data_IF_261525608705
#
_entry.id   IF_261525608705
#
_cell.length_a   1.000
_cell.length_b   1.000
_cell.length_c   1.000
_cell.angle_alpha   90.00
_cell.angle_beta   90.00
_cell.angle_gamma   90.00
#
_symmetry.space_group_name_H-M   'P 1'
#
loop_
_entity.id
_entity.type
_entity.pdbx_description
1 polymer ?
#
# COMPACT_ATOMS: atom_id res chain seq x y z
N UNK A 1 -25.88 -2.28 16.75
CA UNK A 1 -24.69 -2.06 16.47
C UNK A 1 -24.24 -0.56 15.51
N UNK A 2 -24.22 0.24 16.64
CA UNK A 2 -23.86 1.76 16.47
C UNK A 2 -22.88 1.53 15.54
N UNK A 3 -23.57 2.67 13.62
CA UNK A 3 -22.79 3.15 13.13
C UNK A 3 -21.67 4.12 13.46
N UNK A 4 -20.17 3.58 13.62
CA UNK A 4 -19.31 4.29 13.64
C UNK A 4 -19.20 6.03 12.84
N UNK A 5 -18.83 6.57 13.58
CA UNK A 5 -18.65 8.07 12.44
C UNK A 5 -17.10 7.92 11.94
N UNK A 6 -17.58 7.86 10.55
CA UNK A 6 -16.62 7.31 9.74
C UNK A 6 -16.18 9.01 8.89
N UNK A 7 -14.78 9.30 8.97
CA UNK A 7 -14.25 10.31 8.05
C UNK A 7 -14.51 10.08 6.80
N UNK A 8 -15.03 10.90 6.32
CA UNK A 8 -15.66 10.58 4.57
C UNK A 8 -15.14 12.00 4.02
N UNK A 9 -14.04 11.91 2.81
CA UNK A 9 -13.53 12.79 1.67
C UNK A 9 -12.11 13.21 1.66
N UNK A 10 -11.75 14.06 1.22
CA UNK A 10 -10.43 14.54 0.92
C UNK A 10 -10.36 15.56 1.09
N UNK A 11 -11.34 16.68 1.45
CA UNK A 11 -11.12 17.83 1.66
C UNK A 11 -10.61 18.62 2.96
N UNK A 12 -9.23 18.86 2.47
CA UNK A 12 -8.38 19.35 3.91
C UNK A 12 -9.00 20.18 4.80
N UNK A 13 -9.89 20.74 4.31
CA UNK A 13 -10.01 21.98 5.61
C UNK A 13 -11.16 21.06 6.57
N UNK A 14 -12.07 20.18 6.02
CA UNK A 14 -13.00 19.17 7.03
C UNK A 14 -12.33 18.50 7.57
N UNK A 15 -10.96 18.04 6.95
CA UNK A 15 -9.97 17.14 8.14
C UNK A 15 -9.72 17.45 9.11
N UNK A 16 -8.74 18.93 8.89
CA UNK A 16 -8.05 19.74 9.91
C UNK A 16 -9.53 20.05 10.90
N UNK A 17 -10.84 20.03 10.46
CA UNK A 17 -11.89 20.89 11.94
C UNK A 17 -11.97 19.62 12.36
N UNK A 18 -12.06 18.08 11.63
CA UNK A 18 -12.35 17.37 12.21
C UNK A 18 -11.13 16.67 13.41
N UNK A 19 -9.92 16.43 13.39
CA UNK A 19 -9.13 16.14 14.05
C UNK A 19 -7.94 17.29 14.21
N UNK A 20 -8.33 18.24 15.69
CA UNK A 20 -7.55 19.48 16.05
C UNK A 20 -6.69 19.01 16.70
N UNK A 21 -7.09 17.55 17.78
CA UNK A 21 -5.51 17.77 18.41
C UNK A 21 -5.70 15.61 18.82
N UNK A 22 -4.86 15.96 19.11
CA UNK A 22 -4.57 14.54 20.10
C UNK A 22 -5.75 13.63 20.68
N UNK A 23 -6.70 13.98 20.91
CA UNK A 23 -8.16 13.59 21.85
C UNK A 23 -8.67 13.09 20.84
N UNK A 24 -8.85 14.02 20.14
CA UNK A 24 -9.83 13.57 18.33
C UNK A 24 -9.23 12.08 17.95
N UNK A 25 -8.12 12.27 17.72
CA UNK A 25 -7.24 11.35 17.13
C UNK A 25 -7.35 9.78 17.60
N UNK A 26 -7.55 9.93 19.12
CA UNK A 26 -7.37 9.20 20.06
C UNK A 26 -8.58 8.45 19.93
N UNK A 27 -10.19 9.18 20.39
CA UNK A 27 -11.27 9.06 19.92
C UNK A 27 -11.69 7.84 18.73
N UNK A 28 -11.16 8.58 17.36
CA UNK A 28 -11.10 8.15 16.38
C UNK A 28 -10.46 6.72 16.00
N UNK A 29 -9.53 6.62 16.39
CA UNK A 29 -8.72 5.25 16.66
C UNK A 29 -9.39 4.06 17.30
N UNK A 30 -9.68 4.37 18.94
CA UNK A 30 -10.44 3.84 19.62
C UNK A 30 -11.80 2.83 18.77
N UNK A 31 -12.77 3.80 18.19
CA UNK A 31 -13.87 3.96 17.57
C UNK A 31 -13.54 2.46 16.74
N UNK A 32 -12.54 2.66 15.89
CA UNK A 32 -12.11 1.74 14.77
C UNK A 32 -11.25 0.33 15.69
N UNK A 33 -10.64 0.47 16.94
CA UNK A 33 -10.33 -0.54 17.40
C UNK A 33 -11.17 -1.53 17.93
N UNK A 34 -12.19 -0.72 18.43
CA UNK A 34 -13.33 -1.77 19.54
C UNK A 34 -14.20 -1.86 18.31
N UNK A 35 -14.55 -1.91 17.18
CA UNK A 35 -15.63 -1.87 16.45
C UNK A 35 -15.74 -3.81 16.95
N UNK A 36 -15.17 -4.50 16.88
CA UNK A 36 -15.31 -5.90 17.38
C UNK A 36 -15.48 -6.39 18.89
N UNK A 37 -15.39 -5.36 19.85
CA UNK A 37 -15.10 -5.79 21.13
C UNK A 37 -13.97 -5.57 21.62
N UNK A 38 -14.27 -5.58 22.73
CA UNK A 38 -13.25 -5.43 23.47
C UNK A 38 -12.86 -6.91 23.99
N UNK A 39 -11.17 -7.20 23.77
CA UNK A 39 -10.69 -8.24 24.23
C UNK A 39 -9.23 -8.40 24.54
N UNK A 40 -9.11 -8.48 26.00
CA UNK A 40 -7.74 -8.55 26.54
C UNK A 40 -6.14 -9.47 25.83
N UNK A 41 -5.31 -8.68 25.23
CA UNK A 41 -4.17 -9.35 24.56
C UNK A 41 -3.62 -10.20 25.41
N UNK A 42 -3.44 -10.37 26.78
CA UNK A 42 -3.09 -11.08 27.58
C UNK A 42 -3.56 -12.55 27.99
N UNK A 43 -4.55 -12.86 28.23
CA UNK A 43 -5.69 -13.29 29.14
C UNK A 43 -6.99 -13.71 28.22
N UNK A 44 -7.61 -12.95 27.13
CA UNK A 44 -8.81 -13.10 26.27
C UNK A 44 -10.12 -12.49 27.24
N UNK A 45 -9.88 -12.32 28.22
CA UNK A 45 -11.13 -11.70 28.97
C UNK A 45 -11.63 -10.86 28.38
N UNK A 46 -12.91 -10.45 27.96
CA UNK A 46 -13.78 -9.47 27.22
C UNK A 46 -14.44 -8.14 28.62
N UNK A 47 -14.23 -8.33 29.74
CA UNK A 47 -14.68 -6.99 30.55
C UNK A 47 -13.33 -6.08 30.57
N UNK A 48 -13.81 -5.13 31.06
CA UNK A 48 -12.71 -3.97 31.31
C UNK A 48 -13.76 -3.29 32.17
N UNK A 49 -12.52 -2.32 32.46
CA UNK A 49 -13.08 -0.57 32.89
C UNK A 49 -11.80 0.66 32.37
N UNK A 50 -12.54 1.40 32.29
CA UNK A 50 -11.89 3.25 31.89
C UNK A 50 -10.26 2.85 32.67
N UNK A 51 -9.44 3.24 31.78
CA UNK A 51 -7.75 3.28 32.57
C UNK A 51 -7.79 4.73 32.80
N UNK A 52 -6.52 5.15 33.25
CA UNK A 52 -6.23 6.25 34.08
C UNK A 52 -6.29 7.26 32.43
N UNK A 53 -6.03 6.64 30.98
CA UNK A 53 -5.06 7.39 30.04
C UNK A 53 -6.65 7.53 28.98
N UNK A 54 -7.20 8.48 28.40
CA UNK A 54 -7.96 8.60 27.52
C UNK A 54 -8.10 7.43 26.86
N UNK A 55 -9.15 6.77 26.88
CA UNK A 55 -9.86 5.57 25.80
C UNK A 55 -9.23 4.36 25.76
N UNK A 56 -8.09 4.44 26.91
CA UNK A 56 -7.16 3.32 27.13
C UNK A 56 -8.11 2.27 28.02
N UNK A 57 -7.85 0.94 28.00
CA UNK A 57 -9.16 -0.53 28.94
C UNK A 57 -8.42 -1.11 29.46
N UNK A 58 -8.44 -1.03 30.78
CA UNK A 58 -7.60 -2.05 32.14
C UNK A 58 -8.85 -3.43 32.06
N UNK A 59 -8.11 -4.45 31.50
CA UNK A 59 -8.98 -5.55 31.79
C UNK A 59 -9.11 -6.14 33.38
N UNK A 60 -10.23 -6.19 34.08
CA UNK A 60 -10.55 -6.50 34.78
C UNK A 60 -10.17 -7.71 35.52
N UNK A 61 -9.94 -8.87 35.15
CA UNK A 61 -9.17 -10.26 35.27
C UNK A 61 -7.82 -10.01 35.37
N UNK A 62 -7.21 -9.91 34.66
CA UNK A 62 -5.50 -9.62 34.73
C UNK A 62 -4.58 -8.41 35.16
N UNK A 63 -5.46 -7.11 35.00
CA UNK A 63 -5.44 -5.59 35.51
C UNK A 63 -4.48 -5.66 33.67
N UNK A 64 -4.16 -5.65 33.10
CA UNK A 64 -3.61 -5.41 32.14
C UNK A 64 -4.06 -3.72 31.56
N UNK A 65 -3.07 -3.17 31.03
CA UNK A 65 -3.32 -2.09 30.85
C UNK A 65 -3.14 -1.81 28.90
N UNK A 66 -4.35 -1.50 28.27
CA UNK A 66 -4.26 -1.54 27.20
C UNK A 66 -4.27 -0.16 26.41
N UNK A 67 -3.77 0.34 25.56
CA UNK A 67 -3.65 1.67 25.01
C UNK A 67 -4.56 1.25 23.86
N UNK A 68 -5.14 2.93 23.27
CA UNK A 68 -5.67 2.55 21.95
C UNK A 68 -4.44 2.36 21.16
N UNK A 69 -3.21 2.75 20.97
CA UNK A 69 -2.12 2.68 19.80
C UNK A 69 -1.92 1.31 20.21
N UNK A 70 -1.91 0.65 21.32
CA UNK A 70 -1.10 -0.71 21.51
C UNK A 70 -1.04 -1.35 20.69
N UNK A 71 -0.04 -1.71 20.22
CA UNK A 71 0.19 -2.86 19.64
C UNK A 71 -0.35 -2.69 17.63
N UNK A 72 -0.57 -1.42 17.22
CA UNK A 72 -0.91 -0.64 16.13
C UNK A 72 0.30 -0.17 15.33
N UNK A 73 -0.04 0.22 14.16
CA UNK A 73 1.38 1.25 13.78
C UNK A 73 1.66 2.61 14.54
N UNK A 74 0.40 3.24 15.30
CA UNK A 74 0.72 4.03 15.67
C UNK A 74 1.58 3.90 17.10
N UNK A 75 1.98 2.55 17.32
CA UNK A 75 2.51 2.78 19.02
C UNK A 75 3.66 2.61 19.04
N UNK A 76 4.25 3.39 20.45
CA UNK A 76 5.42 4.04 20.39
C UNK A 76 5.71 5.41 19.52
N UNK A 77 4.83 6.12 18.95
CA UNK A 77 5.04 6.90 18.17
C UNK A 77 5.62 8.18 19.01
N UNK A 78 6.82 8.79 19.24
CA UNK A 78 7.44 9.57 20.08
C UNK A 78 7.01 11.51 19.57
N UNK A 79 6.25 11.48 18.64
CA UNK A 79 5.64 12.81 18.16
C UNK A 79 4.31 12.81 18.56
N UNK A 80 3.15 14.10 18.02
CA UNK A 80 1.98 14.26 18.42
C UNK A 80 0.99 13.68 17.40
N UNK A 81 0.19 12.54 17.83
CA UNK A 81 -0.94 11.93 17.17
C UNK A 81 -1.50 12.55 16.24
N UNK A 82 -2.04 13.88 16.29
CA UNK A 82 -2.17 14.92 14.98
C UNK A 82 -1.72 14.71 14.39
N UNK A 83 -0.26 15.05 14.06
CA UNK A 83 0.45 14.63 12.90
C UNK A 83 0.79 13.83 12.34
N UNK A 84 0.72 12.44 12.81
CA UNK A 84 0.39 11.19 12.74
C UNK A 84 -0.70 11.19 11.48
N UNK A 85 -2.11 11.45 12.08
CA UNK A 85 -3.13 11.54 11.25
C UNK A 85 -2.84 12.59 10.00
N UNK A 86 -2.09 13.78 10.25
CA UNK A 86 -2.13 14.50 8.73
C UNK A 86 -1.54 13.90 7.97
N UNK A 87 0.05 13.41 8.23
CA UNK A 87 0.48 12.35 7.52
C UNK A 87 -0.12 11.74 6.63
N UNK A 88 -0.72 10.55 7.38
CA UNK A 88 -1.23 9.84 7.00
C UNK A 88 -2.46 9.97 5.93
N UNK A 89 -3.10 11.26 6.41
CA UNK A 89 -4.38 11.71 4.87
C UNK A 89 -3.84 12.09 4.14
N UNK A 90 -2.72 12.89 3.96
CA UNK A 90 -1.88 13.47 2.62
C UNK A 90 -1.08 12.06 1.97
N UNK A 91 -0.61 11.34 2.15
CA UNK A 91 0.21 10.51 1.49
C UNK A 91 -1.48 9.68 0.65
N UNK A 92 -2.17 9.60 1.54
CA UNK A 92 -3.59 8.77 1.16
C UNK A 92 -4.14 9.14 0.08
N UNK A 93 -4.29 10.77 0.15
CA UNK A 93 -4.99 11.58 -0.50
C UNK A 93 -4.83 12.41 -2.04
N UNK A 94 -3.13 12.52 -1.58
CA UNK A 94 -2.43 13.46 -2.86
C UNK A 94 -2.26 12.45 -3.73
N UNK A 95 -3.00 12.31 -5.22
CA UNK A 95 -2.50 11.73 -6.06
C UNK A 95 -1.24 11.06 -6.62
N UNK A 96 -0.53 12.41 -6.44
CA UNK A 96 0.86 12.09 -6.23
C UNK A 96 1.84 11.65 -4.60
N UNK A 97 1.41 11.48 -3.98
CA UNK A 97 1.77 11.23 -2.46
C UNK A 97 2.83 12.32 -2.25
N UNK A 98 3.42 12.25 -1.42
CA UNK A 98 4.60 13.14 -1.11
C UNK A 98 6.02 12.74 -0.68
N UNK A 99 7.10 13.46 -0.66
CA UNK A 99 7.73 13.09 -0.33
C UNK A 99 8.06 12.97 1.46
N UNK A 100 8.90 12.42 1.80
CA UNK A 100 9.69 12.39 3.31
C UNK A 100 10.45 13.83 3.84
N UNK A 101 11.02 14.05 2.88
CA UNK A 101 11.69 15.62 3.05
C UNK A 101 10.41 16.58 3.48
N UNK A 102 9.42 16.87 1.89
CA UNK A 102 9.01 17.71 1.86
C UNK A 102 7.88 17.20 3.19
N UNK A 103 7.50 16.28 3.84
CA UNK A 103 6.40 16.41 5.23
C UNK A 103 7.36 16.49 6.51
N UNK A 104 8.66 16.59 6.45
CA UNK A 104 9.41 17.20 7.64
C UNK A 104 9.53 18.18 7.34
N UNK A 105 9.65 19.05 6.45
CA UNK A 105 9.23 20.55 6.43
C UNK A 105 7.99 20.95 6.92
N UNK A 106 7.06 20.25 6.23
CA UNK A 106 5.92 21.03 6.78
C UNK A 106 5.51 20.57 8.42
N UNK A 107 5.91 19.44 8.83
CA UNK A 107 5.37 19.76 10.03
C UNK A 107 6.61 19.47 10.91
N UNK A 108 7.52 20.87 10.59
CA UNK A 108 9.02 20.88 11.43
C UNK A 108 9.60 19.66 12.50
N UNK A 109 9.64 18.16 11.18
CA UNK A 109 9.60 17.23 11.93
C UNK A 109 11.32 16.60 11.14
N UNK A 110 12.02 15.60 12.44
CA UNK A 110 13.33 15.07 11.64
C UNK A 110 12.98 14.40 10.72
N UNK A 111 13.78 14.36 9.56
CA UNK A 111 13.35 13.62 8.03
C UNK A 111 13.11 12.15 8.43
N UNK A 112 14.23 11.59 8.78
CA UNK A 112 14.05 10.05 9.44
C UNK A 112 12.89 9.43 10.44
N UNK A 113 12.14 10.29 11.00
CA UNK A 113 10.72 10.41 12.19
C UNK A 113 9.87 10.05 10.75
N UNK A 114 9.75 11.14 10.10
CA UNK A 114 8.70 11.20 9.44
C UNK A 114 8.65 9.86 8.05
N UNK A 115 10.17 9.01 7.82
CA UNK A 115 10.41 8.57 6.98
C UNK A 115 9.92 7.06 7.54
N UNK A 116 10.17 6.64 8.65
CA UNK A 116 9.86 5.47 9.65
C UNK A 116 8.61 5.47 9.53
N UNK A 117 7.86 6.71 9.99
CA UNK A 117 6.38 6.42 10.33
C UNK A 117 5.45 6.53 8.31
N UNK A 118 6.57 7.33 7.51
CA UNK A 118 5.59 6.82 6.17
C UNK A 118 5.93 5.45 5.95
N UNK A 119 7.03 4.31 6.03
CA UNK A 119 7.59 3.26 6.07
C UNK A 119 6.01 2.26 6.32
N UNK A 120 5.67 2.63 7.63
CA UNK A 120 4.71 1.94 8.48
C UNK A 120 3.33 2.29 7.74
N UNK A 121 3.16 3.85 7.19
CA UNK A 121 1.94 3.37 6.18
C UNK A 121 1.96 2.63 5.06
N UNK A 122 2.92 2.70 4.06
CA UNK A 122 3.32 1.96 3.20
C UNK A 122 2.94 0.57 3.46
N UNK A 123 3.47 0.00 4.53
CA UNK A 123 3.07 -1.43 5.03
C UNK A 123 1.64 -1.45 5.20
N UNK A 124 1.10 -0.43 5.57
CA UNK A 124 0.22 -0.84 5.56
C UNK A 124 -1.31 -1.18 4.49
N UNK A 125 -0.30 0.11 3.25
CA UNK A 125 -0.88 0.59 1.56
C UNK A 125 -0.91 -1.49 1.26
N UNK A 126 -0.05 -2.16 1.68
CA UNK A 126 0.29 -3.32 1.19
C UNK A 126 -1.29 -4.45 0.56
N UNK A 127 -1.30 -4.63 -0.41
CA UNK A 127 -2.35 -5.24 -1.38
C UNK A 127 -2.76 -6.60 -0.35
N UNK A 128 -4.33 -6.89 0.20
CA UNK A 128 -4.66 -8.07 1.13
C UNK A 128 -4.84 -9.55 0.05
N UNK A 129 -4.10 -9.14 -1.25
CA UNK A 129 -4.09 -10.30 -1.95
C UNK A 129 -6.16 -10.99 -2.37
N UNK A 130 -6.81 -10.34 -1.67
CA UNK A 130 -7.97 -11.08 -1.97
C UNK A 130 -8.48 -10.36 -2.85
N UNK A 131 -8.32 -9.61 -3.70
CA UNK A 131 -9.83 -8.84 -4.84
C UNK A 131 -7.96 -9.54 -6.52
N UNK A 132 -8.07 -10.46 -6.90
CA UNK A 132 -7.26 -10.82 -7.89
C UNK A 132 -7.81 -9.87 -9.12
N UNK A 133 -7.07 -9.57 -9.98
CA UNK A 133 -7.24 -9.24 -11.42
C UNK A 133 -8.00 -10.06 -12.12
N UNK A 134 -9.10 -9.64 -12.61
CA UNK A 134 -9.75 -10.61 -13.67
C UNK A 134 -10.35 -10.36 -14.92
N UNK A 135 -11.02 -10.95 -16.12
CA UNK A 135 -11.08 -10.28 -17.43
C UNK A 135 -9.85 -10.90 -17.93
N UNK A 136 -9.52 -9.32 -18.68
CA UNK A 136 -8.50 -8.94 -19.88
C UNK A 136 -7.73 -8.61 -18.54
N UNK A 137 -6.26 -8.96 -18.54
CA UNK A 137 -5.60 -8.63 -17.62
C UNK A 137 -3.70 -8.55 -18.55
N UNK A 138 -3.27 -7.01 -18.81
CA UNK A 138 -1.97 -7.43 -19.11
C UNK A 138 -0.69 -7.39 -18.17
N UNK A 139 0.02 -7.88 -18.65
CA UNK A 139 1.38 -8.31 -17.49
C UNK A 139 2.55 -8.02 -18.32
N UNK A 140 3.54 -7.26 -18.12
CA UNK A 140 4.65 -6.75 -18.42
C UNK A 140 5.70 -6.44 -17.08
N UNK A 141 6.85 -6.62 -17.68
CA UNK A 141 8.26 -6.23 -16.51
C UNK A 141 9.17 -4.97 -16.93
N UNK A 142 9.32 -4.21 -15.41
CA UNK A 142 10.39 -3.25 -16.39
C UNK A 142 11.17 -3.09 -15.06
N UNK A 143 12.26 -2.03 -15.69
CA UNK A 143 13.47 -1.76 -14.71
C UNK A 143 13.42 -0.58 -14.25
N UNK A 144 13.96 -0.57 -13.09
CA UNK A 144 13.70 0.73 -12.18
C UNK A 144 15.11 0.94 -11.44
N UNK A 145 16.10 1.80 -12.31
CA UNK A 145 17.43 2.17 -11.95
C UNK A 145 18.06 3.19 -12.81
N UNK A 146 19.22 3.82 -13.00
CA UNK A 146 19.99 4.50 -13.73
C UNK A 146 20.68 3.79 -14.63
N UNK A 147 20.87 4.43 -15.37
CA UNK A 147 21.82 3.48 -16.92
C UNK A 147 23.25 3.26 -16.09
N UNK A 148 23.90 1.75 -16.47
CA UNK A 148 24.67 1.50 -16.43
C UNK A 148 25.53 0.59 -17.05
N UNK A 149 26.86 2.10 -17.26
CA UNK A 149 28.17 1.08 -17.98
C UNK A 149 28.11 0.12 -18.72
N UNK A 150 28.54 -0.36 -19.40
CA UNK A 150 28.51 -2.03 -19.93
C UNK A 150 27.22 -2.71 -19.38
N UNK A 151 26.28 -2.27 -19.52
CA UNK A 151 24.98 -3.10 -18.41
C UNK A 151 23.61 -2.62 -20.10
N UNK A 152 23.84 -3.58 -20.71
CA UNK A 152 22.96 -3.55 -21.62
C UNK A 152 21.63 -4.37 -21.44
N UNK A 153 20.45 -4.27 -21.97
CA UNK A 153 19.06 -4.54 -22.06
C UNK A 153 18.65 -4.86 -20.40
N UNK A 154 18.26 -6.15 -20.46
CA UNK A 154 17.46 -6.52 -18.92
C UNK A 154 18.52 -7.57 -18.32
N UNK A 155 19.78 -7.45 -18.42
CA UNK A 155 20.43 -8.01 -17.07
C UNK A 155 20.40 -7.66 -15.45
N UNK A 156 21.02 -9.13 -14.95
CA UNK A 156 20.29 -8.66 -13.77
C UNK A 156 21.43 -9.09 -12.71
N UNK A 157 23.02 -7.87 -13.64
CA UNK A 157 23.97 -8.16 -13.07
C UNK A 157 24.47 -6.48 -12.26
N UNK A 158 23.61 -5.53 -12.38
CA UNK A 158 23.05 -4.50 -12.42
C UNK A 158 22.78 -4.02 -11.33
N UNK A 159 22.86 -2.56 -10.58
CA UNK A 159 21.82 -1.53 -9.74
C UNK A 159 19.93 -1.88 -9.92
N UNK A 160 20.11 -2.33 -11.53
CA UNK A 160 18.50 -2.12 -12.03
C UNK A 160 17.72 -2.93 -11.06
N UNK A 161 16.42 -2.42 -10.63
CA UNK A 161 15.55 -3.32 -9.90
C UNK A 161 14.72 -3.73 -10.60
N UNK A 162 14.39 -5.15 -10.91
CA UNK A 162 13.08 -5.85 -11.79
C UNK A 162 12.03 -5.73 -10.86
N UNK A 163 10.86 -5.59 -11.52
CA UNK A 163 9.65 -4.94 -11.58
C UNK A 163 8.30 -5.62 -12.10
N UNK A 164 7.96 -6.69 -11.95
CA UNK A 164 6.55 -7.46 -12.70
C UNK A 164 5.93 -6.09 -12.35
N UNK A 165 4.51 -6.03 -13.34
CA UNK A 165 3.37 -5.22 -13.19
C UNK A 165 2.23 -6.45 -13.58
N UNK A 166 0.74 -5.98 -13.29
CA UNK A 166 -0.33 -6.40 -14.05
C UNK A 166 -1.23 -5.34 -13.88
N UNK A 167 -2.00 -5.14 -14.69
CA UNK A 167 -3.26 -3.95 -15.41
C UNK A 167 -4.61 -4.81 -15.57
N UNK A 168 -5.35 -4.35 -15.18
CA UNK A 168 -7.12 -4.87 -15.61
C UNK A 168 -7.22 -3.78 -16.86
N UNK A 169 -7.36 -4.60 -17.74
CA UNK A 169 -8.32 -3.85 -19.06
C UNK A 169 -9.90 -3.83 -18.88
N UNK A 170 -10.18 -2.56 -18.96
CA UNK A 170 -11.48 -2.57 -18.95
C UNK A 170 -12.77 -1.88 -20.03
N UNK A 171 -13.21 -1.96 -20.73
CA UNK A 171 -14.12 -1.60 -21.61
C UNK A 171 -13.80 -0.10 -22.00
N UNK A 172 -13.17 0.96 -20.76
CA UNK A 172 -13.65 2.51 -21.24
C UNK A 172 -12.38 2.59 -20.07
N UNK A 173 -11.16 1.83 -20.30
CA UNK A 173 -9.61 2.37 -20.13
C UNK A 173 -8.99 0.80 -19.15
N UNK A 174 -8.50 1.29 -17.74
CA UNK A 174 -8.32 0.46 -16.65
C UNK A 174 -9.14 0.18 -15.55
N UNK A 175 -8.48 -0.86 -15.29
CA UNK A 175 -8.97 -1.42 -13.28
C UNK A 175 -8.16 -1.21 -12.84
N UNK A 176 -7.47 -2.05 -12.43
CA UNK A 176 -6.85 -2.34 -11.02
C UNK A 176 -5.92 -2.98 -11.28
N UNK A 177 -4.59 -2.42 -10.61
CA UNK A 177 -3.40 -2.79 -11.01
C UNK A 177 -2.38 -3.70 -9.43
N UNK A 178 -1.28 -4.25 -9.87
CA UNK A 178 -0.79 -4.59 -8.94
C UNK A 178 1.00 -4.69 -9.66
N UNK A 179 2.00 -4.14 -8.41
CA UNK A 179 3.12 -4.66 -8.52
C UNK A 179 3.98 -5.02 -7.81
N UNK A 180 4.96 -5.89 -8.53
CA UNK A 180 5.92 -6.60 -7.22
C UNK A 180 7.44 -6.20 -7.75
N UNK A 181 8.21 -6.03 -7.16
CA UNK A 181 9.88 -6.57 -6.89
C UNK A 181 9.92 -7.71 -7.05
N UNK A 182 11.01 -8.55 -8.15
CA UNK A 182 11.23 -9.59 -8.59
C UNK A 182 12.89 -9.44 -8.59
N UNK A 183 13.48 -10.71 -8.60
CA UNK A 183 15.19 -11.22 -7.98
C UNK A 183 15.55 -11.49 -9.47
N UNK A 184 14.67 -12.01 -10.54
CA UNK A 184 14.90 -12.02 -12.07
C UNK A 184 13.78 -12.62 -13.03
N UNK A 185 13.97 -12.53 -14.05
CA UNK A 185 12.65 -12.71 -15.35
C UNK A 185 12.90 -14.17 -15.37
N UNK A 186 12.34 -15.02 -14.50
CA UNK A 186 12.47 -16.97 -14.24
C UNK A 186 10.70 -16.58 -14.43
N UNK A 187 10.49 -17.78 -14.34
CA UNK A 187 8.97 -18.33 -14.59
C UNK A 187 9.23 -18.46 -12.75
N UNK A 188 9.56 -18.88 -12.26
CA UNK A 188 9.92 -19.04 -10.84
C UNK A 188 9.65 -17.56 -10.26
N UNK A 189 10.24 -16.56 -10.48
CA UNK A 189 10.23 -15.24 -9.71
C UNK A 189 8.70 -14.60 -10.47
N UNK A 190 7.94 -15.13 -11.54
CA UNK A 190 6.75 -15.01 -11.89
C UNK A 190 5.44 -15.29 -11.02
N UNK A 191 5.64 -16.65 -10.70
CA UNK A 191 4.96 -17.23 -9.77
C UNK A 191 4.05 -16.67 -8.96
N UNK A 192 4.85 -16.23 -7.63
CA UNK A 192 4.60 -15.55 -6.34
C UNK A 192 3.49 -14.23 -6.81
N UNK A 193 3.93 -13.51 -8.27
CA UNK A 193 2.44 -12.60 -8.22
C UNK A 193 1.77 -12.92 -8.90
N UNK A 194 1.86 -13.96 -9.99
CA UNK A 194 0.73 -13.98 -10.66
C UNK A 194 -0.61 -15.11 -9.46
N UNK A 195 -0.42 -16.49 -8.78
CA UNK A 195 -0.70 -16.65 -7.80
C UNK A 195 -1.83 -15.64 -6.95
N UNK A 196 -1.00 -14.69 -6.78
CA UNK A 196 -1.45 -13.79 -5.56
C UNK A 196 -2.09 -12.87 -6.17
N UNK A 197 -2.22 -12.67 -7.74
CA UNK A 197 -2.51 -11.60 -7.37
C UNK A 197 -3.61 -11.29 -9.46
N UNK A 198 -3.47 -12.80 -9.53
CA UNK A 198 -4.59 -12.65 -11.22
C UNK A 198 -5.06 -14.17 -11.12
N UNK A 199 -6.63 -13.97 -11.10
CA UNK A 199 -7.28 -15.35 -11.21
C UNK A 199 -7.37 -16.30 -12.22
N UNK A 200 -7.11 -17.65 -12.04
CA UNK A 200 -6.38 -18.35 -13.11
C UNK A 200 -7.83 -18.48 -14.16
N UNK A 201 -9.08 -17.93 -14.01
CA UNK A 201 -9.48 -17.53 -15.08
C UNK A 201 -9.58 -16.85 -16.32
N UNK A 202 -8.57 -16.20 -15.70
CA UNK A 202 -8.05 -14.37 -16.53
C UNK A 202 -7.43 -14.16 -17.96
N UNK A 203 -7.85 -13.65 -18.56
CA UNK A 203 -7.37 -13.72 -20.16
C UNK A 203 -5.87 -12.74 -19.63
N UNK A 204 -4.80 -13.65 -19.70
CA UNK A 204 -3.61 -12.44 -19.64
C UNK A 204 -2.94 -12.66 -20.98
N UNK A 205 -2.51 -11.11 -20.63
CA UNK A 205 -1.79 -11.38 -22.12
C UNK A 205 -0.37 -10.39 -21.52
N UNK A 206 0.50 -11.16 -22.25
CA UNK A 206 2.25 -10.56 -22.03
C UNK A 206 2.92 -10.29 -23.24
N UNK A 207 4.47 -9.89 -23.14
CA UNK A 207 5.39 -9.62 -24.16
C UNK A 207 5.43 -11.46 -24.71
N UNK A 208 6.49 -11.42 -25.64
CA UNK A 208 6.76 -12.50 -26.05
C UNK A 208 8.59 -13.04 -25.10
N UNK A 209 8.35 -12.86 -23.91
CA UNK A 209 9.63 -13.26 -23.14
C UNK A 209 8.98 -14.60 -22.69
N UNK A 210 10.38 -15.58 -22.66
CA UNK A 210 10.16 -16.89 -22.53
C UNK A 210 9.88 -17.51 -21.07
N UNK A 211 10.16 -16.29 -20.22
CA UNK A 211 9.76 -16.57 -18.74
C UNK A 211 8.46 -16.98 -18.20
N UNK A 212 7.53 -16.45 -19.29
CA UNK A 212 6.01 -16.77 -19.30
C UNK A 212 5.33 -17.75 -19.30
N UNK A 213 6.10 -18.73 -20.58
CA UNK A 213 6.17 -19.60 -21.33
C UNK A 213 5.52 -20.91 -20.27
N UNK A 214 6.44 -21.34 -19.05
CA UNK A 214 5.74 -22.38 -17.79
C UNK A 214 4.65 -21.73 -16.89
N UNK A 215 4.18 -20.71 -17.35
CA UNK A 215 3.00 -20.70 -16.25
C UNK A 215 1.83 -20.62 -17.18
N UNK A 216 1.87 -20.72 -18.59
CA UNK A 216 0.55 -21.30 -19.53
C UNK A 216 0.09 -22.75 -19.14
N UNK A 217 0.66 -23.61 -18.45
CA UNK A 217 0.06 -24.71 -17.73
C UNK A 217 -1.05 -24.31 -16.56
N UNK A 218 -0.65 -22.84 -16.00
CA UNK A 218 -1.91 -22.89 -14.15
C UNK A 218 -2.55 -21.69 -15.35
N UNK A 219 -2.21 -20.88 -16.89
CA UNK A 219 -2.98 -20.04 -16.56
C UNK A 219 -3.13 -20.15 -18.43
N UNK A 220 -4.31 -21.08 -18.58
CA UNK A 220 -4.69 -21.79 -19.79
C UNK A 220 -4.89 -19.98 -21.00
N UNK A 221 -5.60 -19.18 -20.43
CA UNK A 221 -5.81 -18.48 -21.52
C UNK A 221 -4.41 -17.56 -21.75
N UNK A 222 -3.59 -17.43 -21.27
CA UNK A 222 -2.03 -17.08 -21.57
C UNK A 222 -1.66 -16.78 -22.84
N UNK A 223 -2.00 -15.45 -23.47
CA UNK A 223 -1.47 -15.15 -24.74
C UNK A 223 -0.38 -14.06 -24.88
N UNK A 224 1.15 -14.61 -25.67
CA UNK A 224 1.58 -13.99 -26.10
C UNK A 224 1.77 -13.15 -26.98
N UNK A 225 1.83 -11.65 -26.93
CA UNK A 225 2.12 -10.79 -28.82
C UNK A 225 2.94 -9.50 -28.13
N UNK A 226 3.58 -9.36 -29.53
CA UNK A 226 4.74 -8.31 -29.41
C UNK A 226 4.49 -7.46 -29.05
N UNK A 227 4.90 -6.87 -28.77
CA UNK A 227 4.89 -5.42 -28.10
C UNK A 227 5.13 -4.45 -28.91
N UNK A 228 5.29 -4.26 -30.13
CA UNK A 228 5.89 -3.73 -31.10
C UNK A 228 5.98 -2.06 -30.48
N UNK A 229 7.41 -1.71 -30.01
CA UNK A 229 7.60 -0.43 -29.41
C UNK A 229 6.80 0.22 -28.60
N UNK A 230 5.62 -0.84 -27.84
CA UNK A 230 5.30 -0.42 -26.76
C UNK A 230 3.32 -0.29 -27.45
N UNK A 231 3.38 -0.41 -28.60
CA UNK A 231 2.11 -0.33 -29.62
C UNK A 231 1.14 -1.37 -29.29
N UNK A 232 1.57 -2.14 -28.95
CA UNK A 232 0.82 -3.87 -28.61
C UNK A 232 -0.48 -4.17 -27.51
N UNK A 233 0.55 -3.09 -26.25
CA UNK A 233 0.05 -2.62 -24.89
C UNK A 233 0.45 -1.15 -24.31
N UNK A 234 -0.83 -0.55 -24.57
CA UNK A 234 -0.49 1.01 -24.78
C UNK A 234 -0.68 1.74 -23.19
N UNK A 235 -2.14 0.88 -22.69
CA UNK A 235 -2.07 1.30 -21.67
C UNK A 235 -1.21 0.79 -20.05
N UNK A 236 -0.40 -0.35 -20.16
CA UNK A 236 0.34 -0.98 -19.50
C UNK A 236 1.41 0.11 -19.22
N UNK A 237 1.87 0.60 -20.94
CA UNK A 237 2.89 1.52 -20.98
C UNK A 237 3.31 2.64 -20.09
N UNK A 238 1.89 2.89 -20.72
CA UNK A 238 1.64 4.19 -19.61
C UNK A 238 1.60 4.29 -18.10
N UNK A 239 1.07 3.19 -17.61
CA UNK A 239 0.89 2.84 -16.40
C UNK A 239 2.89 2.96 -15.97
N UNK A 240 3.50 1.79 -16.25
CA UNK A 240 4.68 2.02 -16.03
C UNK A 240 5.71 3.34 -16.35
N UNK A 241 5.20 3.94 -17.45
CA UNK A 241 5.57 5.46 -17.35
C UNK A 241 5.17 6.15 -15.94
N UNK A 242 3.70 6.08 -16.14
CA UNK A 242 4.01 7.40 -14.54
C UNK A 242 4.03 6.64 -13.53
N UNK A 243 4.15 5.38 -12.71
CA UNK A 243 5.00 5.02 -12.43
C UNK A 243 6.14 5.09 -11.94
N UNK A 244 6.85 5.06 -12.85
CA UNK A 244 8.53 5.78 -13.39
C UNK A 244 8.61 7.27 -12.76
N UNK A 245 7.98 8.05 -13.42
CA UNK A 245 7.78 9.78 -12.99
C UNK A 245 7.32 9.71 -12.10
N UNK A 246 6.66 8.84 -11.03
CA UNK A 246 6.00 9.60 -9.74
C UNK A 246 7.50 9.16 -8.67
N UNK A 247 8.21 7.89 -9.08
CA UNK A 247 9.11 7.68 -8.63
C UNK A 247 10.31 8.59 -8.30
N UNK A 248 10.62 8.66 -9.16
CA UNK A 248 11.93 9.75 -9.92
C UNK A 248 11.43 11.17 -9.42
N UNK A 249 10.04 11.49 -9.89
CA UNK A 249 10.12 13.06 -9.65
C UNK A 249 9.50 13.33 -8.26
N UNK A 250 8.98 12.70 -7.47
CA UNK A 250 8.35 12.83 -5.93
C UNK A 250 9.41 11.71 -4.63
N UNK A 251 10.02 11.16 -5.07
CA UNK A 251 11.32 10.27 -4.66
C UNK A 251 12.82 10.19 -4.76
N UNK A 252 12.74 10.33 -5.94
CA UNK A 252 14.23 10.40 -6.20
C UNK A 252 14.84 9.62 -6.61
N UNK A 253 15.10 9.04 -5.27
CA UNK A 253 16.09 7.74 -5.41
C UNK A 253 15.16 6.88 -4.49
N UNK A 254 15.52 5.32 -4.78
CA UNK A 254 14.90 4.37 -3.97
C UNK A 254 15.44 3.28 -3.52
N UNK A 255 16.23 2.46 -2.77
CA UNK A 255 16.81 0.98 -2.18
C UNK A 255 15.99 0.02 -3.09
N UNK A 256 16.63 -1.10 -3.40
CA UNK A 256 15.84 -2.39 -3.30
C UNK A 256 14.90 -2.98 -2.24
N UNK A 257 15.97 -2.86 -1.01
CA UNK A 257 14.95 -3.37 0.58
C UNK A 257 13.23 -2.19 0.69
N UNK A 258 13.34 -1.23 -0.09
CA UNK A 258 12.63 0.20 0.20
C UNK A 258 10.99 0.05 -0.88
N UNK A 259 11.29 -0.21 -2.13
CA UNK A 259 11.09 -0.07 -3.38
C UNK A 259 9.66 -0.63 -3.42
N UNK A 260 9.16 -1.89 -2.86
CA UNK A 260 7.94 -2.24 -2.82
C UNK A 260 7.20 -1.56 -2.07
N UNK A 261 7.41 -1.08 -1.22
CA UNK A 261 6.26 0.10 -0.04
C UNK A 261 6.14 1.23 -1.07
N UNK A 262 6.42 1.79 -1.96
CA UNK A 262 6.44 2.60 -2.77
C UNK A 262 5.64 2.15 -3.98
N UNK A 263 5.81 1.05 -4.33
CA UNK A 263 4.99 0.28 -5.27
C UNK A 263 3.39 -0.20 -4.76
N UNK A 264 3.32 -0.44 -3.55
CA UNK A 264 1.87 -0.40 -2.13
C UNK A 264 1.42 0.32 -2.52
N UNK A 265 2.11 1.73 -2.00
CA UNK A 265 1.60 2.82 -1.99
C UNK A 265 1.22 3.17 -3.07
N UNK A 266 2.00 3.46 -4.04
CA UNK A 266 1.42 3.71 -5.70
C UNK A 266 -0.15 3.05 -5.91
N UNK A 267 0.36 1.86 -5.95
CA UNK A 267 -1.23 1.08 -6.03
C UNK A 267 -2.11 1.10 -5.54
N UNK A 268 -2.14 1.49 -3.91
CA UNK A 268 -3.09 1.48 -2.99
C UNK A 268 -3.88 2.95 -3.04
N UNK A 269 -3.16 3.82 -3.95
CA UNK A 269 -4.17 5.33 -4.12
C UNK A 269 -5.01 5.03 -5.51
N UNK A 270 -4.12 4.25 -6.48
CA UNK A 270 -4.96 3.97 -7.87
C UNK A 270 -6.03 3.04 -7.84
N UNK A 271 -5.75 2.00 -7.20
CA UNK A 271 -6.54 0.40 -6.68
C UNK A 271 -8.20 1.69 -6.42
N UNK A 272 -7.88 2.71 -6.29
CA UNK A 272 -9.28 3.12 -5.08
C UNK A 272 -9.67 5.20 -5.18
N UNK A 273 -8.85 5.00 -6.81
CA UNK A 273 -9.56 6.51 -7.09
C UNK A 273 -10.72 6.68 -7.13
N UNK A 274 -11.69 5.70 -7.08
CA UNK A 274 -13.16 5.74 -7.84
C UNK A 274 -13.71 5.96 -5.98
N UNK A 275 -13.14 5.61 -5.03
CA UNK A 275 -13.72 5.24 -3.81
C UNK A 275 -12.65 6.14 -2.73
N UNK A 276 -12.51 7.66 -3.13
CA UNK A 276 -11.50 8.31 -2.13
C UNK A 276 -12.16 9.04 -1.17
N UNK A 277 -13.47 8.79 -0.77
CA UNK A 277 -14.21 9.56 0.21
C UNK A 277 -13.91 8.74 1.42
N UNK A 278 -13.51 7.54 1.51
CA UNK A 278 -12.94 6.49 2.40
C UNK A 278 -11.51 5.68 2.25
N UNK A 279 -11.00 6.45 1.59
CA UNK A 279 -9.62 5.84 1.16
C UNK A 279 -8.54 6.15 2.94
N UNK A 280 -8.84 7.34 3.23
CA UNK A 280 -8.37 7.76 5.07
C UNK A 280 -8.74 6.77 5.59
N UNK A 281 -9.52 6.41 6.40
CA UNK A 281 -10.71 6.12 6.87
C UNK A 281 -9.65 4.56 6.78
N UNK A 282 -10.19 3.41 5.65
CA UNK A 282 -9.60 2.73 5.23
C UNK A 282 -8.06 2.42 5.13
N UNK A 283 -7.31 3.12 5.39
CA UNK A 283 -5.74 3.19 5.84
C UNK A 283 -5.92 3.23 6.86
N UNK A 284 -6.26 4.01 8.49
CA UNK A 284 -6.37 3.80 9.61
C UNK A 284 -6.74 2.41 9.78
N UNK A 285 -8.03 2.23 9.57
CA UNK A 285 -8.32 0.46 9.43
C UNK A 285 -7.24 -0.15 9.74
N UNK A 286 -6.60 -0.63 8.74
CA UNK A 286 -5.14 -1.39 8.32
C UNK A 286 -4.22 -0.99 8.94
N UNK A 287 -4.07 0.24 9.95
CA UNK A 287 -2.60 0.91 10.51
C UNK A 287 -3.44 -0.06 12.07
N UNK A 288 -4.51 0.18 12.15
CA UNK A 288 -4.95 -0.30 13.42
C UNK A 288 -5.05 -1.70 14.00
N UNK A 289 -5.57 -2.52 12.68
CA UNK A 289 -6.01 -4.04 12.82
C UNK A 289 -4.76 -4.71 12.26
N UNK A 290 -4.00 -4.54 12.62
CA UNK A 290 -2.89 -5.04 11.88
C UNK A 290 -2.72 -6.75 12.79
N UNK A 291 -3.34 -7.41 11.54
CA UNK A 291 -2.41 -9.24 12.01
C UNK A 291 -1.10 -9.01 11.60
N UNK A 292 -0.74 -10.02 13.24
CA UNK A 292 0.78 -10.08 13.15
C UNK A 292 0.89 -11.17 12.32
N UNK A 293 1.69 -10.28 10.99
CA UNK A 293 2.27 -11.42 9.93
C UNK A 293 3.85 -11.80 10.75
N UNK A 294 2.97 -13.13 10.84
CA UNK A 294 4.80 -13.92 11.31
C UNK A 294 5.47 -14.17 10.73
#
# INVERSE_FOLDING_TARGET
MEQRDKFKGVESIKFYSRFTDDASCLEYLSSIKRADGFKCKKCGHTNYCNDRYPYSRRCTRCKYDESVTSGSMFDKIKFPLVYAFHIAFKISTKKKGMSSLELAEEYCMRQKTVWEFKRKIQKAMRSSGNYPLKGEVHVDEFYIGGEEEGITGRSTEGKKKLVIVALEIVRDGVGRAYAQVIDDASASSFRPFFDRYISKDAKVITDEWSGYLPLKKDYPKLEQRPSDKGKGHPQIHIHIMNIKGWLRGIHHHCSKEHLQGYLDEYHFRFNRRNNMDTIFDMLLRRMICQKKTD
#
